data_IF_752056334943
#
_entry.id   IF_752056334943
#
_cell.length_a   1.000
_cell.length_b   1.000
_cell.length_c   1.000
_cell.angle_alpha   90.00
_cell.angle_beta   90.00
_cell.angle_gamma   90.00
#
_symmetry.space_group_name_H-M   'P 1'
#
loop_
_entity.id
_entity.type
_entity.pdbx_description
1 polymer ?
#
# COMPACT_ATOMS: atom_id res chain seq x y z
N UNK A 1 32.16 -26.94 -4.47
CA UNK A 1 31.48 -26.55 -5.22
C UNK A 1 29.99 -26.66 -4.90
N UNK A 2 29.30 -25.63 -4.37
CA UNK A 2 28.50 -25.35 -4.49
C UNK A 2 27.38 -23.57 -4.88
N UNK A 3 26.54 -24.08 -6.10
CA UNK A 3 26.30 -23.00 -6.78
C UNK A 3 25.00 -22.44 -5.81
N UNK A 4 25.13 -21.52 -4.77
CA UNK A 4 23.52 -21.06 -3.97
C UNK A 4 23.12 -19.93 -5.25
N UNK A 5 22.06 -20.74 -6.20
CA UNK A 5 21.45 -19.73 -7.10
C UNK A 5 20.72 -18.83 -6.39
N UNK A 6 21.19 -17.54 -6.26
CA UNK A 6 20.52 -16.05 -5.77
C UNK A 6 19.00 -16.27 -6.44
N UNK A 7 17.85 -16.31 -6.18
CA UNK A 7 16.60 -16.31 -6.08
C UNK A 7 16.49 -14.84 -6.76
N UNK A 8 16.77 -14.45 -8.04
CA UNK A 8 15.66 -13.01 -8.32
C UNK A 8 14.89 -12.55 -7.34
N UNK A 9 14.87 -11.79 -6.55
CA UNK A 9 14.02 -10.52 -5.68
C UNK A 9 12.91 -9.98 -7.28
N UNK A 10 11.96 -10.60 -7.43
CA UNK A 10 10.83 -10.19 -7.81
C UNK A 10 10.83 -8.76 -7.21
N UNK A 11 11.18 -7.99 -8.39
CA UNK A 11 11.16 -6.30 -8.06
C UNK A 11 9.55 -6.41 -7.09
N UNK A 12 9.60 -5.73 -5.85
CA UNK A 12 8.77 -5.49 -4.89
C UNK A 12 8.37 -4.13 -5.42
N UNK A 13 6.96 -4.04 -6.53
CA UNK A 13 6.48 -2.86 -6.59
C UNK A 13 4.97 -2.70 -6.24
N UNK A 14 5.06 -2.01 -4.96
CA UNK A 14 3.85 -1.84 -4.34
C UNK A 14 2.42 -1.92 -5.30
N UNK A 15 1.33 -1.98 -5.46
CA UNK A 15 0.86 -1.87 -6.70
C UNK A 15 0.09 -0.50 -6.18
N UNK A 16 0.03 0.57 -7.43
CA UNK A 16 -0.77 1.52 -7.12
C UNK A 16 -2.46 1.27 -7.00
N UNK A 17 -2.70 0.12 -7.19
CA UNK A 17 -4.00 -0.38 -7.30
C UNK A 17 -4.40 -0.75 -5.70
N UNK A 18 -3.39 -0.60 -4.58
CA UNK A 18 -3.73 -1.23 -3.21
C UNK A 18 -4.07 0.36 -2.48
N UNK A 19 -3.68 1.36 -3.11
CA UNK A 19 -3.75 2.99 -2.73
C UNK A 19 -5.04 3.22 -3.20
N UNK A 20 -6.32 3.31 -2.83
CA UNK A 20 -7.48 3.38 -3.25
C UNK A 20 -7.87 5.26 -3.52
N UNK A 21 -7.27 6.20 -2.78
CA UNK A 21 -6.76 7.18 -2.69
C UNK A 21 -6.20 7.92 -4.10
N UNK A 22 -5.12 7.17 -4.70
CA UNK A 22 -4.30 7.57 -5.80
C UNK A 22 -5.22 7.67 -6.86
N UNK A 23 -6.53 6.45 -7.01
CA UNK A 23 -7.63 6.68 -8.35
C UNK A 23 -8.35 7.99 -8.41
N UNK A 24 -8.59 8.93 -6.73
CA UNK A 24 -9.41 10.34 -7.11
C UNK A 24 -8.27 11.48 -7.85
N UNK A 25 -9.68 11.62 -7.94
CA UNK A 25 -9.64 13.26 -8.87
C UNK A 25 -9.91 14.13 -7.72
N UNK A 26 -8.48 15.42 -7.82
CA UNK A 26 -8.71 16.33 -6.75
C UNK A 26 -8.45 18.32 -7.62
N UNK A 27 -9.57 18.81 -7.22
CA UNK A 27 -9.55 20.04 -8.17
C UNK A 27 -9.60 19.51 -9.67
N UNK A 28 -10.35 18.41 -10.29
CA UNK A 28 -10.39 18.01 -11.55
C UNK A 28 -8.98 17.77 -12.46
N UNK A 29 -8.28 17.12 -11.46
CA UNK A 29 -7.00 16.66 -11.95
C UNK A 29 -6.52 15.13 -11.62
N UNK A 30 -5.57 14.24 -11.94
CA UNK A 30 -5.07 13.25 -11.40
C UNK A 30 -5.26 13.31 -9.82
N UNK A 31 -5.05 12.59 -8.88
CA UNK A 31 -4.38 12.95 -7.52
C UNK A 31 -2.64 12.63 -7.95
N UNK A 32 -1.69 13.13 -7.62
CA UNK A 32 -0.56 12.91 -7.87
C UNK A 32 0.36 13.18 -6.44
N UNK A 33 0.10 12.09 -5.42
CA UNK A 33 0.66 12.41 -4.07
C UNK A 33 2.21 12.33 -3.76
N UNK A 34 2.84 13.53 -3.66
CA UNK A 34 4.26 13.80 -3.38
C UNK A 34 4.88 14.13 -1.78
N UNK A 35 3.72 14.04 -1.13
CA UNK A 35 4.20 13.75 0.37
C UNK A 35 4.28 12.87 1.38
N UNK A 36 5.01 11.80 0.69
CA UNK A 36 4.68 10.98 1.47
C UNK A 36 6.03 10.48 2.84
N UNK A 37 6.87 11.64 2.87
CA UNK A 37 8.00 11.95 3.77
C UNK A 37 7.08 12.59 5.34
N UNK A 38 5.92 13.78 4.77
CA UNK A 38 5.22 13.48 6.07
C UNK A 38 4.40 12.72 6.40
N UNK A 39 3.84 11.74 5.60
CA UNK A 39 2.99 10.01 5.78
C UNK A 39 2.51 9.50 4.69
N UNK A 40 2.69 8.50 5.28
CA UNK A 40 2.43 7.43 3.91
C UNK A 40 0.43 7.09 4.07
N UNK A 41 0.45 6.96 2.69
CA UNK A 41 -0.93 6.29 2.62
C UNK A 41 -1.51 5.10 3.11
N UNK A 42 -2.35 4.79 3.66
CA UNK A 42 -2.37 3.13 3.85
C UNK A 42 -2.67 2.03 2.62
N UNK A 43 -2.50 1.29 2.29
CA UNK A 43 -2.83 0.39 1.51
C UNK A 43 -4.12 -0.66 2.29
N UNK A 44 -4.75 -1.03 1.24
CA UNK A 44 -6.16 -1.44 1.32
C UNK A 44 -6.26 -2.55 2.51
N UNK A 45 -5.10 -3.37 2.39
CA UNK A 45 -4.83 -4.23 3.84
C UNK A 45 -4.45 -3.90 4.74
N UNK A 46 -3.70 -2.96 5.19
CA UNK A 46 -3.62 -2.02 6.47
C UNK A 46 -5.68 -1.77 6.65
N UNK A 47 -6.18 -1.13 5.86
CA UNK A 47 -7.28 -0.42 6.66
C UNK A 47 -8.27 -1.79 7.28
N UNK A 48 -8.38 -2.73 6.31
CA UNK A 48 -8.86 -4.13 6.58
C UNK A 48 -8.65 -4.58 7.69
N UNK A 49 -7.57 -4.80 8.28
CA UNK A 49 -6.74 -5.10 9.91
C UNK A 49 -7.06 -4.12 10.45
N UNK A 50 -6.97 -3.00 9.98
CA UNK A 50 -7.96 -1.89 11.12
C UNK A 50 -9.17 -2.28 11.75
N UNK A 51 -9.92 -2.14 10.51
CA UNK A 51 -11.12 -2.37 10.60
C UNK A 51 -11.71 -3.42 10.87
N UNK A 52 -10.84 -5.06 10.89
CA UNK A 52 -11.45 -6.02 11.72
C UNK A 52 -11.13 -6.36 13.04
N UNK A 53 -10.08 -5.20 13.68
CA UNK A 53 -9.88 -5.33 15.00
C UNK A 53 -10.62 -4.29 15.67
N UNK A 54 -11.29 -3.50 15.19
CA UNK A 54 -12.45 -2.47 15.97
C UNK A 54 -13.70 -3.61 15.60
N UNK A 55 -14.25 -4.32 15.01
CA UNK A 55 -14.97 -5.25 14.85
C UNK A 55 -15.19 -6.20 16.05
N UNK A 56 -14.00 -6.81 16.25
CA UNK A 56 -13.73 -7.99 16.62
C UNK A 56 -13.38 -8.01 18.29
N UNK A 57 -12.56 -6.71 18.42
CA UNK A 57 -11.84 -6.94 19.92
C UNK A 57 -12.38 -5.51 20.42
N UNK A 58 -12.89 -4.52 19.98
CA UNK A 58 -13.56 -3.54 20.62
C UNK A 58 -15.00 -3.39 20.71
N UNK A 59 -15.52 -4.59 20.28
CA UNK A 59 -17.18 -4.75 20.63
C UNK A 59 -17.37 -4.93 22.36
#
# INVERSE_FOLDING_TARGET
MAQTKLRAVDSFVPPRGDFEILSREVYGKPLVYLDSAASAQKPRAVLQAMTAFAESEYA
#
